data_IF_793170887460
#
_entry.id   IF_793170887460
#
_cell.length_a   1.000
_cell.length_b   1.000
_cell.length_c   1.000
_cell.angle_alpha   90.00
_cell.angle_beta   90.00
_cell.angle_gamma   90.00
#
_symmetry.space_group_name_H-M   'P 1'
#
loop_
_entity.id
_entity.type
_entity.pdbx_description
1 polymer ?
#
# COMPACT_ATOMS: atom_id res chain seq x y z
N UNK A 1 43.95 -10.67 53.62
CA UNK A 1 43.91 -10.99 52.36
C UNK A 1 42.93 -10.54 51.61
N UNK A 2 43.09 -10.17 50.56
CA UNK A 2 42.30 -8.87 49.58
C UNK A 2 41.80 -10.06 48.62
N UNK A 3 40.43 -9.96 48.53
CA UNK A 3 39.73 -10.55 47.17
C UNK A 3 39.43 -10.09 46.29
N UNK A 4 39.67 -10.14 45.15
CA UNK A 4 39.58 -9.35 44.29
C UNK A 4 38.51 -10.31 43.25
N UNK A 5 37.13 -9.60 43.30
CA UNK A 5 36.34 -10.00 42.55
C UNK A 5 36.00 -9.52 41.06
N UNK A 6 36.48 -9.96 40.09
CA UNK A 6 36.25 -9.96 38.75
C UNK A 6 34.55 -10.10 38.57
N UNK A 7 34.63 -8.42 37.57
CA UNK A 7 33.52 -8.82 37.30
C UNK A 7 33.38 -9.00 35.82
N UNK A 8 32.68 -9.96 35.54
CA UNK A 8 32.86 -10.49 33.75
C UNK A 8 31.58 -9.76 33.32
N UNK A 9 31.91 -8.82 32.49
CA UNK A 9 31.02 -8.55 31.31
C UNK A 9 30.48 -8.97 30.37
N UNK A 10 29.59 -9.40 30.50
CA UNK A 10 28.28 -10.48 29.21
C UNK A 10 28.50 -9.25 28.37
N UNK A 11 29.42 -9.64 27.20
CA UNK A 11 29.25 -8.73 26.07
C UNK A 11 28.32 -9.56 24.85
N UNK A 12 27.05 -9.28 24.50
CA UNK A 12 25.90 -10.02 23.91
C UNK A 12 26.63 -9.69 22.44
N UNK A 13 26.42 -10.80 22.01
CA UNK A 13 27.39 -10.14 19.99
C UNK A 13 26.27 -9.65 19.72
N UNK A 14 26.99 -8.50 18.70
CA UNK A 14 25.78 -7.91 17.78
C UNK A 14 25.22 -9.22 16.85
N UNK A 15 24.41 -8.72 16.19
CA UNK A 15 23.33 -9.74 15.89
C UNK A 15 24.34 -9.52 14.12
N UNK A 16 25.23 -10.60 14.08
CA UNK A 16 25.81 -10.46 12.56
C UNK A 16 24.37 -10.13 11.22
N UNK A 17 24.84 -9.03 10.68
CA UNK A 17 23.78 -9.07 9.10
C UNK A 17 23.99 -10.23 8.60
N UNK A 18 23.17 -11.10 7.42
CA UNK A 18 22.89 -12.03 6.77
C UNK A 18 23.83 -12.15 6.09
N UNK A 19 24.94 -12.86 6.05
CA UNK A 19 25.91 -13.22 4.78
C UNK A 19 25.01 -13.32 3.61
N UNK A 20 24.02 -13.60 3.28
CA UNK A 20 23.45 -13.19 1.93
C UNK A 20 21.85 -12.66 2.03
N UNK A 21 22.10 -11.45 2.17
CA UNK A 21 20.74 -10.62 2.11
C UNK A 21 19.73 -11.23 1.08
N UNK A 22 18.14 -11.11 1.54
CA UNK A 22 17.66 -11.29 0.06
C UNK A 22 18.06 -10.69 -0.99
N UNK A 23 17.69 -10.73 -2.45
CA UNK A 23 18.19 -9.92 -3.26
C UNK A 23 17.58 -9.45 -3.66
N UNK A 24 17.74 -7.95 -4.19
CA UNK A 24 16.78 -6.85 -4.14
C UNK A 24 16.38 -6.72 -4.98
N UNK A 25 14.63 -6.79 -4.92
CA UNK A 25 13.52 -6.61 -6.07
C UNK A 25 14.02 -6.02 -7.44
N UNK A 26 14.17 -6.71 -8.17
CA UNK A 26 14.14 -5.37 -9.68
C UNK A 26 12.96 -5.91 -10.02
N UNK A 27 12.47 -4.85 -10.30
CA UNK A 27 11.13 -3.97 -10.35
C UNK A 27 10.98 -3.88 -12.46
N UNK A 28 10.04 -3.99 -12.73
CA UNK A 28 9.56 -3.68 -13.90
C UNK A 28 9.63 -2.30 -14.80
N UNK A 29 10.07 -1.90 -15.47
CA UNK A 29 9.66 -0.48 -16.56
C UNK A 29 8.21 0.08 -15.75
N UNK A 30 8.47 1.48 -15.06
CA UNK A 30 7.36 1.84 -14.40
C UNK A 30 6.13 2.22 -15.34
N UNK A 31 5.08 1.84 -14.85
CA UNK A 31 3.56 1.78 -16.23
C UNK A 31 2.96 2.82 -15.15
N UNK A 32 2.04 3.78 -16.34
CA UNK A 32 1.12 4.51 -15.70
C UNK A 32 -0.47 4.13 -15.01
N UNK A 33 -1.05 4.26 -14.28
CA UNK A 33 -2.08 3.16 -13.71
C UNK A 33 -2.95 4.50 -14.26
N UNK A 34 -4.49 3.44 -14.87
CA UNK A 34 -5.35 4.39 -15.53
C UNK A 34 -6.62 3.80 -14.71
N UNK A 35 -7.32 4.74 -14.53
CA UNK A 35 -9.19 4.20 -14.16
C UNK A 35 -9.64 5.18 -15.41
N UNK A 36 -10.63 3.92 -16.10
CA UNK A 36 -11.44 4.69 -17.02
C UNK A 36 -10.76 5.24 -18.28
N UNK A 37 -9.61 4.90 -18.61
CA UNK A 37 -8.62 5.41 -19.46
C UNK A 37 -7.76 6.53 -19.18
N UNK A 38 -8.33 7.42 -18.04
CA UNK A 38 -7.41 8.53 -17.23
C UNK A 38 -6.30 8.19 -16.41
N UNK A 39 -5.03 8.96 -16.01
CA UNK A 39 -4.72 9.10 -15.23
C UNK A 39 -4.98 8.69 -14.25
N UNK A 40 -4.79 7.96 -13.23
CA UNK A 40 -5.24 7.38 -12.08
C UNK A 40 -4.82 8.69 -11.12
N UNK A 41 -5.43 9.40 -10.38
CA UNK A 41 -5.91 10.34 -9.78
C UNK A 41 -5.88 11.68 -10.42
N UNK A 42 -6.21 11.90 -11.63
CA UNK A 42 -6.49 13.20 -12.08
C UNK A 42 -8.12 14.23 -11.40
N UNK A 43 -7.81 14.87 -11.36
CA UNK A 43 -8.48 16.04 -10.35
C UNK A 43 -9.07 16.02 -8.50
N UNK A 44 -7.67 15.02 -8.41
CA UNK A 44 -7.81 14.46 -6.87
C UNK A 44 -6.45 15.85 -6.15
N UNK A 45 -6.88 15.99 -5.20
CA UNK A 45 -6.22 16.62 -4.23
C UNK A 45 -5.09 15.49 -3.26
N UNK A 46 -3.95 15.37 -3.41
CA UNK A 46 -3.56 14.41 -2.98
C UNK A 46 -4.04 12.56 -2.68
N UNK A 47 -3.79 12.52 -3.93
CA UNK A 47 -4.32 10.84 -3.92
C UNK A 47 -3.37 9.77 -3.42
N UNK A 48 -4.38 9.09 -2.47
CA UNK A 48 -3.27 8.15 -1.91
C UNK A 48 -4.24 6.39 -2.46
N UNK A 49 -3.48 5.70 -3.21
CA UNK A 49 -4.19 5.20 -4.03
C UNK A 49 -3.55 3.32 -2.83
N UNK A 50 -4.14 2.79 -2.74
CA UNK A 50 -4.47 1.29 -2.27
C UNK A 50 -4.67 0.06 -2.76
N UNK A 51 -4.10 -1.03 -3.09
CA UNK A 51 -5.03 -2.19 -3.59
C UNK A 51 -5.72 -3.16 -2.11
N UNK A 52 -6.44 -3.58 -2.60
CA UNK A 52 -7.16 -4.54 -1.67
C UNK A 52 -8.63 -5.12 -2.00
N UNK A 53 -8.41 -6.69 -2.12
CA UNK A 53 -9.87 -7.47 -2.47
C UNK A 53 -10.85 -7.49 -1.32
N UNK A 54 -11.97 -6.28 -2.11
CA UNK A 54 -12.73 -5.85 -0.81
C UNK A 54 -13.68 -6.75 -1.13
N UNK A 55 -14.04 -7.44 -2.05
CA UNK A 55 -15.47 -8.48 -1.98
C UNK A 55 -14.96 -9.21 -1.81
N UNK A 56 -14.03 -9.95 -1.88
CA UNK A 56 -13.65 -11.37 -1.19
C UNK A 56 -13.46 -12.13 -2.79
N UNK A 57 -13.12 -11.47 -4.27
CA UNK A 57 -13.32 -12.44 -5.39
C UNK A 57 -11.67 -12.86 -5.54
N UNK A 58 -11.11 -12.61 -4.69
CA UNK A 58 -9.86 -12.73 -4.86
C UNK A 58 -9.04 -11.92 -5.98
N UNK A 59 -9.44 -10.86 -6.52
CA UNK A 59 -8.67 -10.15 -7.23
C UNK A 59 -8.74 -8.68 -6.17
N UNK A 60 -8.11 -7.43 -6.39
CA UNK A 60 -7.78 -6.75 -5.58
C UNK A 60 -8.55 -5.58 -6.54
N UNK A 61 -9.44 -4.59 -5.29
CA UNK A 61 -9.84 -3.41 -6.23
C UNK A 61 -8.95 -1.86 -6.09
N UNK A 62 -9.11 -1.30 -6.75
CA UNK A 62 -7.95 -0.03 -6.22
C UNK A 62 -9.53 1.42 -5.80
N UNK A 63 -8.50 1.17 -4.43
CA UNK A 63 -9.00 2.36 -3.47
C UNK A 63 -8.30 3.58 -3.84
N UNK A 64 -8.89 5.00 -3.64
CA UNK A 64 -8.61 5.85 -3.53
C UNK A 64 -8.84 6.67 -2.91
N UNK A 65 -8.04 7.19 -1.80
CA UNK A 65 -8.85 8.57 -0.67
C UNK A 65 -7.88 9.35 -1.42
N UNK A 66 -8.74 10.61 -1.03
CA UNK A 66 -8.32 11.81 -1.13
C UNK A 66 -8.26 13.18 -0.11
N UNK A 67 -7.47 14.37 0.04
CA UNK A 67 -7.42 15.33 0.74
C UNK A 67 -8.61 15.56 1.27
N UNK A 68 -9.94 15.73 0.60
CA UNK A 68 -11.13 16.44 1.00
C UNK A 68 -11.78 15.50 1.40
N UNK A 69 -11.40 13.63 1.72
CA UNK A 69 -11.95 12.77 2.81
C UNK A 69 -12.78 12.12 1.65
N UNK A 70 -13.10 11.94 0.34
CA UNK A 70 -13.60 11.25 -0.40
C UNK A 70 -13.08 9.94 -0.22
N UNK A 71 -13.76 8.80 -0.67
CA UNK A 71 -12.88 7.39 -0.47
C UNK A 71 -13.97 6.85 -1.99
N UNK A 72 -13.07 6.67 -3.10
CA UNK A 72 -13.39 5.71 -4.22
C UNK A 72 -12.84 4.70 -4.90
N UNK A 73 -13.18 3.83 -5.17
CA UNK A 73 -13.18 2.72 -5.30
C UNK A 73 -13.47 2.05 -6.92
N UNK A 74 -12.66 1.20 -7.93
CA UNK A 74 -12.64 0.57 -9.04
C UNK A 74 -12.28 -1.13 -9.23
N UNK A 75 -13.10 -1.42 -10.27
CA UNK A 75 -12.60 -3.01 -9.98
C UNK A 75 -11.68 -3.30 -11.12
N UNK A 76 -11.32 -4.20 -11.06
CA UNK A 76 -10.35 -4.58 -12.55
C UNK A 76 -10.52 -4.56 -13.45
N UNK A 77 -10.03 -4.21 -14.18
CA UNK A 77 -10.69 -4.69 -16.00
C UNK A 77 -9.85 -6.12 -15.86
N UNK A 78 -10.51 -6.86 -16.06
CA UNK A 78 -10.01 -8.36 -17.21
C UNK A 78 -9.22 -7.98 -18.20
N UNK A 79 -8.46 -8.93 -18.74
CA UNK A 79 -7.81 -8.83 -19.64
C UNK A 79 -7.05 -7.55 -20.41
N UNK A 80 -7.30 -6.64 -19.46
CA UNK A 80 -6.52 -5.18 -19.86
C UNK A 80 -5.26 -4.63 -19.26
N UNK A 81 -4.79 -6.08 -18.65
CA UNK A 81 -3.46 -6.08 -18.12
C UNK A 81 -3.31 -5.68 -16.31
N UNK A 82 -2.11 -4.94 -15.74
CA UNK A 82 -2.36 -5.26 -14.60
C UNK A 82 -2.44 -3.61 -13.75
N UNK A 83 -3.19 -2.74 -15.10
CA UNK A 83 -2.81 -1.44 -14.93
C UNK A 83 -4.14 -0.64 -15.00
N UNK A 84 -5.12 -1.46 -15.24
CA UNK A 84 -6.44 -1.32 -16.10
C UNK A 84 -7.47 -1.01 -14.93
N UNK A 85 -8.36 0.13 -14.73
CA UNK A 85 -9.39 -0.31 -13.35
C UNK A 85 -10.43 0.48 -14.32
N UNK A 86 -11.80 0.03 -13.75
CA UNK A 86 -12.92 0.55 -14.29
C UNK A 86 -12.83 2.26 -14.11
N UNK A 87 -14.55 2.80 -13.84
CA UNK A 87 -14.55 4.04 -13.17
C UNK A 87 -14.70 4.18 -12.10
N UNK A 88 -13.92 4.95 -11.34
CA UNK A 88 -14.11 5.23 -9.82
C UNK A 88 -15.30 5.89 -9.27
N UNK A 89 -16.37 4.57 -8.58
CA UNK A 89 -16.83 4.98 -8.03
C UNK A 89 -17.07 5.46 -6.15
N UNK A 90 -17.80 5.99 -6.08
CA UNK A 90 -18.00 6.12 -4.45
C UNK A 90 -17.43 4.92 -3.89
N UNK A 91 -17.01 4.56 -2.44
CA UNK A 91 -16.91 3.58 -1.84
C UNK A 91 -18.13 4.07 -1.00
N UNK A 92 -18.70 2.49 -0.82
CA UNK A 92 -20.53 2.87 0.01
C UNK A 92 -19.98 2.14 1.25
N UNK A 93 -20.69 3.01 1.92
CA UNK A 93 -21.14 2.32 3.52
C UNK A 93 -22.69 1.96 3.59
N UNK A 94 -23.28 0.82 3.39
CA UNK A 94 -24.70 0.26 2.98
C UNK A 94 -25.07 1.25 1.73
N UNK A 95 -25.89 2.41 1.66
CA UNK A 95 -26.73 3.52 0.85
C UNK A 95 -25.77 4.82 1.04
N UNK A 96 -24.83 4.93 1.88
CA UNK A 96 -24.04 5.97 1.95
C UNK A 96 -22.66 6.21 1.48
N UNK A 97 -21.80 7.13 1.01
CA UNK A 97 -20.66 7.08 0.34
C UNK A 97 -19.73 7.59 1.75
N UNK A 98 -18.95 6.98 1.96
CA UNK A 98 -17.87 7.34 2.88
C UNK A 98 -17.20 8.29 2.35
N UNK A 99 -17.17 9.06 3.58
CA UNK A 99 -16.64 10.76 3.13
C UNK A 99 -16.34 11.10 4.76
N UNK A 100 -14.84 11.09 4.92
CA UNK A 100 -14.07 11.66 6.06
C UNK A 100 -14.51 13.23 6.70
N UNK A 101 -15.16 13.75 5.33
CA UNK A 101 -15.10 15.37 6.70
C UNK A 101 -13.90 15.82 6.73
N UNK A 102 -13.01 15.90 5.76
CA UNK A 102 -11.59 16.85 6.19
C UNK A 102 -11.64 18.44 6.13
N UNK A 103 -11.99 18.92 7.28
CA UNK A 103 -12.12 20.50 7.28
C UNK A 103 -13.24 20.93 7.01
#
# INVERSE_FOLDING_TARGET
MLTTLALSLCIAPVPQADPNPPARPVFATPIRLTADGEPLGADRLYPSPRLYDIDRDGQDELVIGDLIGEVRVAERLDGKGPAAWGKLEPFLSGKRALKFHNW
#
